data_IF_843326760774
#
_entry.id   IF_843326760774
#
_cell.length_a   1.000
_cell.length_b   1.000
_cell.length_c   1.000
_cell.angle_alpha   90.00
_cell.angle_beta   90.00
_cell.angle_gamma   90.00
#
_symmetry.space_group_name_H-M   'P 1'
#
loop_
_entity.id
_entity.type
_entity.pdbx_description
1 polymer ?
#
# COMPACT_ATOMS: atom_id res chain seq x y z
N UNK A 1 -10.72 15.00 12.28
CA UNK A 1 -10.17 14.85 11.36
C UNK A 1 -11.38 14.54 10.08
N UNK A 2 -11.44 15.49 9.10
CA UNK A 2 -11.92 14.77 7.77
C UNK A 2 -11.72 14.08 7.00
N UNK A 3 -12.34 13.22 6.26
CA UNK A 3 -12.34 12.00 5.25
C UNK A 3 -11.04 12.20 4.85
N UNK A 4 -11.38 13.27 3.80
CA UNK A 4 -9.93 13.56 2.70
C UNK A 4 -8.60 13.47 3.46
N UNK A 5 -8.23 13.94 4.85
CA UNK A 5 -7.07 13.94 5.52
C UNK A 5 -7.05 12.93 5.93
N UNK A 6 -7.68 11.76 6.46
CA UNK A 6 -7.47 10.74 6.90
C UNK A 6 -7.29 9.60 6.12
N UNK A 7 -8.10 9.77 4.63
CA UNK A 7 -7.33 8.95 3.62
C UNK A 7 -6.28 8.99 3.15
N UNK A 8 -6.09 10.10 3.13
CA UNK A 8 -4.42 10.94 2.88
C UNK A 8 -3.28 9.76 3.73
N UNK A 9 -3.61 10.08 5.05
CA UNK A 9 -2.80 9.79 6.16
C UNK A 9 -2.33 8.15 6.50
N UNK A 10 -3.73 7.61 5.65
CA UNK A 10 -3.58 6.12 5.75
C UNK A 10 -2.23 5.53 5.02
N UNK A 11 -1.84 6.74 3.77
CA UNK A 11 -0.32 6.11 3.36
C UNK A 11 0.71 6.58 3.44
N UNK A 12 0.68 7.10 4.86
CA UNK A 12 1.76 8.72 4.79
C UNK A 12 3.19 7.85 5.44
N UNK A 13 2.76 6.69 6.13
CA UNK A 13 3.80 5.37 6.67
C UNK A 13 3.89 4.28 6.18
N UNK A 14 3.19 3.63 4.58
CA UNK A 14 2.83 2.72 4.38
C UNK A 14 2.06 1.74 5.17
N UNK A 15 2.25 0.75 5.53
CA UNK A 15 1.26 -0.34 6.10
C UNK A 15 1.01 0.13 7.66
N UNK A 16 2.10 0.65 8.31
CA UNK A 16 2.35 1.16 10.05
C UNK A 16 0.73 2.40 10.02
N UNK A 17 0.75 3.51 9.26
CA UNK A 17 -0.07 4.43 9.10
C UNK A 17 -1.45 3.58 8.76
N UNK A 18 -1.55 2.99 7.52
CA UNK A 18 -2.93 1.65 7.18
C UNK A 18 -3.10 1.09 8.25
N UNK A 19 -2.47 0.32 9.24
CA UNK A 19 -2.81 -0.32 10.71
C UNK A 19 -3.53 0.88 11.42
N UNK A 20 -3.31 2.03 11.94
CA UNK A 20 -3.51 3.25 12.60
C UNK A 20 -4.89 3.56 12.22
N UNK A 21 -4.88 4.22 10.78
CA UNK A 21 -6.23 4.70 10.26
C UNK A 21 -7.78 3.10 10.44
N UNK A 22 -6.83 2.06 9.74
CA UNK A 22 -7.71 1.05 9.81
C UNK A 22 -9.15 1.34 11.40
N UNK A 23 -8.53 1.22 11.73
CA UNK A 23 -9.07 1.52 13.41
C UNK A 23 -9.34 3.09 13.82
N UNK A 24 -8.57 4.18 13.18
CA UNK A 24 -9.00 5.51 13.68
C UNK A 24 -10.00 6.18 13.40
N UNK A 25 -9.99 5.50 11.65
CA UNK A 25 -11.21 5.74 10.70
C UNK A 25 -11.89 4.71 10.74
N UNK A 26 -12.51 3.58 11.56
CA UNK A 26 -12.66 2.67 11.02
C UNK A 26 -14.76 2.67 11.00
N UNK A 27 -15.22 4.20 11.01
CA UNK A 27 -16.42 4.48 11.08
C UNK A 27 -16.87 5.11 9.98
N UNK A 28 -15.48 5.33 8.92
CA UNK A 28 -15.45 6.00 7.94
C UNK A 28 -15.60 4.65 6.64
N UNK A 29 -16.28 4.25 5.71
CA UNK A 29 -15.96 3.10 4.70
C UNK A 29 -14.74 3.05 3.50
N UNK A 30 -14.64 4.46 3.71
CA UNK A 30 -14.02 5.27 2.05
C UNK A 30 -12.51 5.13 3.55
N UNK A 31 -12.13 5.89 4.19
CA UNK A 31 -11.28 5.85 5.11
C UNK A 31 -10.36 4.31 5.39
N UNK A 32 -11.25 3.62 5.84
CA UNK A 32 -11.36 2.24 6.25
C UNK A 32 -10.65 1.27 5.14
N UNK A 33 -11.28 1.65 3.70
CA UNK A 33 -10.71 0.94 2.31
C UNK A 33 -9.55 1.52 2.23
N UNK A 34 -9.34 2.69 2.27
CA UNK A 34 -7.95 3.42 2.22
C UNK A 34 -7.00 2.75 3.13
N UNK A 35 -7.00 2.68 4.08
CA UNK A 35 -5.90 2.17 5.36
C UNK A 35 -5.90 0.91 4.90
N UNK A 36 -6.87 -0.17 4.93
CA UNK A 36 -6.63 -1.89 4.27
C UNK A 36 -5.88 -1.90 3.13
N UNK A 37 -5.90 -0.99 1.90
CA UNK A 37 -5.26 -0.70 0.57
C UNK A 37 -3.58 -0.87 0.76
N UNK A 38 -3.68 0.15 1.96
CA UNK A 38 -2.51 0.83 2.21
C UNK A 38 -1.38 -0.36 3.23
N UNK A 39 -2.16 -1.41 3.77
CA UNK A 39 -2.26 -2.41 4.64
C UNK A 39 -1.31 -3.61 3.61
N UNK A 40 -2.36 -3.36 2.81
CA UNK A 40 -2.21 -4.89 1.26
C UNK A 40 -1.16 -3.99 0.91
N UNK A 41 -1.29 -3.37 -0.59
CA UNK A 41 -0.06 -2.97 -0.71
C UNK A 41 1.10 -2.98 -0.31
N UNK A 42 1.25 -2.32 0.70
CA UNK A 42 3.25 -2.34 1.42
C UNK A 42 3.23 -3.17 2.12
N UNK A 43 2.30 -4.47 2.91
CA UNK A 43 2.83 -5.46 2.96
C UNK A 43 2.98 -6.38 1.66
N UNK A 44 2.07 -6.33 0.32
CA UNK A 44 3.25 -6.99 -0.61
C UNK A 44 4.33 -6.63 -1.09
N UNK A 45 4.56 -5.27 -0.58
CA UNK A 45 5.90 -4.73 -1.25
C UNK A 45 6.81 -5.53 -0.37
N UNK A 46 6.98 -4.81 1.28
CA UNK A 46 7.59 -5.81 2.16
C UNK A 46 7.86 -7.59 1.76
N UNK A 47 6.82 -8.01 1.29
CA UNK A 47 7.14 -9.44 0.87
C UNK A 47 8.27 -9.80 0.02
N UNK A 48 7.64 -9.36 -0.90
CA UNK A 48 8.59 -9.00 -2.61
C UNK A 48 10.15 -8.54 -1.94
N UNK A 49 10.07 -7.92 -1.19
CA UNK A 49 11.57 -7.42 -0.87
C UNK A 49 12.45 -8.24 0.03
N UNK A 50 11.93 -8.90 0.81
CA UNK A 50 12.45 -10.13 1.49
C UNK A 50 12.92 -11.29 0.85
N UNK A 51 11.53 -11.69 -0.54
CA UNK A 51 11.82 -12.91 -0.85
C UNK A 51 13.25 -12.55 -2.04
N UNK A 52 13.08 -11.16 -2.60
CA UNK A 52 13.98 -10.79 -3.58
C UNK A 52 15.52 -10.57 -2.24
N UNK A 53 15.22 -10.41 -1.52
CA UNK A 53 16.90 -10.46 -0.73
C UNK A 53 16.95 -11.74 -0.21
N UNK A 54 16.20 -12.55 0.24
CA UNK A 54 16.29 -14.49 0.37
C UNK A 54 17.27 -14.92 -0.44
N UNK A 55 16.66 -14.75 -2.32
CA UNK A 55 17.20 -14.96 -3.49
C UNK A 55 18.32 -14.86 -3.54
N UNK A 56 18.39 -13.68 -3.69
CA UNK A 56 20.12 -12.57 -3.62
C UNK A 56 21.14 -13.44 -3.27
N UNK A 57 20.52 -13.38 -1.73
CA UNK A 57 22.14 -14.14 -0.66
C UNK A 57 22.41 -15.29 -1.41
N UNK A 58 21.91 -16.55 -1.45
CA UNK A 58 21.96 -17.96 -2.68
C UNK A 58 22.64 -17.45 -3.88
N UNK A 59 22.55 -16.40 -4.49
CA UNK A 59 23.36 -16.14 -5.98
C UNK A 59 23.86 -15.12 -5.68
N UNK A 60 25.07 -14.74 -5.20
CA UNK A 60 25.91 -13.80 -5.04
C UNK A 60 26.58 -13.49 -6.59
N UNK A 61 26.51 -14.60 -7.67
CA UNK A 61 27.08 -13.93 -8.79
C UNK A 61 25.63 -13.22 -9.56
N UNK A 62 24.89 -12.82 -9.18
CA UNK A 62 23.83 -12.81 -9.93
C UNK A 62 23.30 -10.98 -8.97
N UNK A 63 24.17 -10.82 -7.88
CA UNK A 63 23.97 -9.63 -6.47
C UNK A 63 23.58 -8.34 -7.54
N UNK A 64 24.12 -8.26 -8.62
CA UNK A 64 23.68 -6.89 -9.72
C UNK A 64 22.13 -6.72 -10.27
N UNK A 65 21.97 -8.16 -10.59
CA UNK A 65 20.55 -8.29 -11.57
C UNK A 65 19.68 -8.18 -10.32
N UNK A 66 19.52 -8.82 -9.12
CA UNK A 66 19.11 -8.89 -8.02
C UNK A 66 18.68 -7.35 -7.45
N UNK A 67 19.55 -6.62 -7.52
CA UNK A 67 19.81 -5.16 -7.08
C UNK A 67 19.14 -4.02 -7.63
N UNK A 68 19.05 -4.61 -9.32
CA UNK A 68 18.31 -3.77 -10.12
C UNK A 68 16.93 -3.98 -10.37
N UNK A 69 16.25 -5.41 -9.73
CA UNK A 69 15.22 -5.54 -9.80
C UNK A 69 14.56 -4.90 -8.53
N UNK A 70 15.11 -4.74 -7.44
CA UNK A 70 14.75 -4.66 -6.12
C UNK A 70 15.02 -2.93 -6.46
N UNK A 71 15.75 -2.02 -7.37
CA UNK A 71 15.68 -0.75 -7.68
C UNK A 71 14.21 -0.70 -8.68
N UNK A 72 14.24 -1.11 -9.39
CA UNK A 72 12.69 -1.42 -10.01
C UNK A 72 11.70 -1.49 -9.69
N UNK A 73 11.57 -2.33 -8.63
CA UNK A 73 10.72 -2.97 -7.82
C UNK A 73 10.11 -1.43 -6.86
N UNK A 74 11.45 -0.63 -6.16
CA UNK A 74 11.10 0.09 -5.20
C UNK A 74 10.95 1.79 -5.81
N UNK A 75 10.83 1.59 -7.06
CA UNK A 75 10.75 3.11 -8.10
C UNK A 75 8.94 2.96 -8.56
N UNK A 76 9.28 1.48 -8.74
CA UNK A 76 7.21 1.23 -9.35
C UNK A 76 6.42 1.56 -7.62
N UNK A 77 6.60 0.97 -6.62
CA UNK A 77 6.15 1.33 -5.40
C UNK A 77 6.18 2.75 -4.80
N UNK A 78 6.91 3.34 -5.03
CA UNK A 78 7.19 4.64 -5.17
C UNK A 78 6.29 5.50 -5.57
N UNK A 79 6.12 5.12 -6.98
CA UNK A 79 5.20 5.83 -8.05
C UNK A 79 3.74 5.39 -7.62
N UNK A 80 3.58 4.12 -7.51
CA UNK A 80 1.92 4.04 -6.74
C UNK A 80 1.41 4.14 -4.90
N UNK A 81 3.04 4.52 -4.59
CA UNK A 81 2.18 5.37 -3.22
C UNK A 81 2.27 6.87 -3.41
N UNK A 82 2.91 7.43 -4.35
CA UNK A 82 2.13 8.91 -4.48
C UNK A 82 1.27 9.12 -5.10
N UNK A 83 0.80 8.37 -5.90
CA UNK A 83 -0.51 8.47 -6.60
C UNK A 83 -1.72 7.65 -5.99
N UNK A 84 -1.35 6.81 -4.75
CA UNK A 84 -2.64 6.72 -3.62
C UNK A 84 -2.50 7.82 -3.33
N UNK A 85 -1.52 9.06 -3.13
CA UNK A 85 -2.53 9.65 -2.29
C UNK A 85 -2.82 11.16 -2.83
N UNK A 86 -2.28 11.21 -3.75
CA UNK A 86 -2.97 12.26 -5.15
C UNK A 86 -4.61 11.90 -5.34
N UNK A 87 -4.50 10.49 -5.50
CA UNK A 87 -6.16 10.28 -5.95
C UNK A 87 -6.83 10.18 -4.66
N UNK A 88 -6.47 9.78 -3.62
CA UNK A 88 -7.39 10.20 -2.18
C UNK A 88 -7.06 11.56 -1.78
N UNK A 89 -6.25 12.68 -2.57
CA UNK A 89 -6.47 13.99 -2.53
C UNK A 89 -7.76 14.49 -3.14
N UNK A 90 -7.27 13.93 -4.67
CA UNK A 90 -8.36 14.20 -5.90
C UNK A 90 -9.97 13.83 -5.31
N UNK A 91 -9.84 13.04 -4.61
CA UNK A 91 -11.66 12.36 -4.72
C UNK A 91 -11.98 12.96 -3.16
N UNK A 92 -11.46 13.73 -2.62
CA UNK A 92 -12.09 14.16 -1.35
C UNK A 92 -11.83 12.87 -0.28
N UNK A 93 -11.22 11.82 -0.60
CA UNK A 93 -10.79 10.43 0.38
C UNK A 93 -11.74 9.59 0.05
N UNK A 94 -13.16 9.95 -1.43
CA UNK A 94 -14.29 8.68 -1.39
C UNK A 94 -13.12 7.42 -1.51
N UNK A 95 -13.61 6.50 -1.73
CA UNK A 95 -12.84 5.42 -1.92
C UNK A 95 -11.87 5.32 -3.91
N UNK A 96 -10.85 5.12 -3.49
CA UNK A 96 -10.38 5.11 -5.03
C UNK A 96 -9.46 3.84 -4.88
N UNK A 97 -9.60 2.94 -5.73
CA UNK A 97 -8.69 2.12 -6.12
C UNK A 97 -7.07 2.49 -6.39
N UNK A 98 -5.93 1.94 -6.61
CA UNK A 98 -4.60 2.46 -6.50
C UNK A 98 -4.38 1.97 -8.24
N UNK A 99 -3.82 3.05 -9.43
CA UNK A 99 -3.45 3.12 -10.33
C UNK A 99 -2.79 1.74 -10.86
N UNK A 100 -2.73 0.67 -11.77
CA UNK A 100 -2.10 -0.44 -12.22
C UNK A 100 -2.10 -1.47 -11.31
N UNK A 101 -2.53 -1.39 -10.14
CA UNK A 101 -2.52 -2.66 -8.98
C UNK A 101 -3.82 -2.79 -8.38
N UNK A 102 -4.45 -1.72 -8.41
CA UNK A 102 -6.14 -1.78 -8.30
C UNK A 102 -6.98 -3.55 -7.89
N UNK A 103 -6.33 -3.59 -9.49
CA UNK A 103 -7.23 -4.97 -9.82
C UNK A 103 -6.84 -6.43 -8.79
N UNK A 104 -5.97 -6.37 -7.92
CA UNK A 104 -4.91 -7.30 -7.16
C UNK A 104 -5.37 -6.74 -5.80
N UNK A 105 -4.88 -5.60 -5.47
CA UNK A 105 -5.27 -5.26 -3.94
C UNK A 105 -6.63 -4.92 -3.26
N UNK A 106 -7.33 -4.35 -3.84
CA UNK A 106 -8.97 -4.13 -4.19
C UNK A 106 -9.39 -4.74 -3.58
N UNK A 107 -9.55 -6.57 -3.70
CA UNK A 107 -10.20 -7.39 -2.99
C UNK A 107 -10.09 -7.43 -1.74
N UNK A 108 -8.71 -7.70 -1.39
CA UNK A 108 -7.74 -8.03 -0.02
C UNK A 108 -7.85 -6.78 0.73
N UNK A 109 -8.32 -5.66 -0.03
CA UNK A 109 -8.17 -4.47 1.07
C UNK A 109 -9.97 -4.32 1.79
N UNK A 110 -11.15 -5.01 0.58
CA UNK A 110 -12.39 -4.94 0.85
C UNK A 110 -12.21 -6.37 1.88
N UNK A 111 -11.74 -7.14 1.91
CA UNK A 111 -11.72 -8.37 2.60
C UNK A 111 -11.61 -8.06 4.32
N UNK A 112 -10.17 -7.13 4.28
CA UNK A 112 -9.37 -6.46 5.46
C UNK A 112 -10.40 -5.28 6.01
N UNK A 113 -10.98 -4.66 5.39
CA UNK A 113 -11.81 -3.64 5.44
C UNK A 113 -13.04 -4.16 6.44
N UNK A 114 -13.58 -5.43 5.66
CA UNK A 114 -14.91 -5.52 6.19
C UNK A 114 -14.62 -6.35 7.66
N UNK A 115 -13.68 -7.05 8.04
CA UNK A 115 -13.37 -7.98 8.56
C UNK A 115 -13.17 -7.17 10.16
N UNK A 116 -13.09 -5.93 10.22
CA UNK A 116 -13.03 -4.45 11.43
C UNK A 116 -14.36 -4.35 11.63
N UNK A 117 -14.87 -4.11 12.68
CA UNK A 117 -16.53 -3.74 13.32
C UNK A 117 -16.63 -2.13 13.71
#
# INVERSE_FOLDING_TARGET
MDKKTSAILSYALGWVTGIIFLFVGKNDPDVKFHAAQSIVFFGAVSVVNIGLSIVGSFLAALGILFSLVGLVVAVFSFVVWIMAMVKANGTGGVRAELPFVGRFTAPYADRLANSIN
#
